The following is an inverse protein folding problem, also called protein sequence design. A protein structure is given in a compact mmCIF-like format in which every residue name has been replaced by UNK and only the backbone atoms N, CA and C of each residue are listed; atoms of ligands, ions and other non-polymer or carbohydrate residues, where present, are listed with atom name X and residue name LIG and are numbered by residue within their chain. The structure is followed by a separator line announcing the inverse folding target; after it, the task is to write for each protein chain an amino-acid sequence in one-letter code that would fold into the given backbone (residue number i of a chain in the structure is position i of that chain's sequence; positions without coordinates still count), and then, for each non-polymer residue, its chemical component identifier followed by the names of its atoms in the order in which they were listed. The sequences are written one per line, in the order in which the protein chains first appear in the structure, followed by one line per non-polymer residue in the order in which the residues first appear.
data_IF_027163384493
#
_entry.id   IF_027163384493
#
_cell.length_a   1.000
_cell.length_b   1.000
_cell.length_c   1.000
_cell.angle_alpha   90.00
_cell.angle_beta   90.00
_cell.angle_gamma   90.00
#
_symmetry.space_group_name_H-M   'P 1'
#
loop_
_entity.id
_entity.type
_entity.pdbx_description
1 polymer ?
#
# COMPACT_ATOMS: atom_id res chain seq x y z
N UNK A 1 -30.09 -25.24 6.04
CA UNK A 1 -28.98 -23.93 5.98
C UNK A 1 -28.34 -23.41 5.41
N UNK A 2 -28.61 -22.69 4.36
CA UNK A 2 -27.51 -21.80 3.50
C UNK A 2 -26.83 -21.04 3.93
N UNK A 3 -25.18 -21.08 3.74
CA UNK A 3 -24.60 -20.31 3.88
C UNK A 3 -24.22 -19.26 2.55
N UNK A 4 -24.67 -18.41 2.97
CA UNK A 4 -24.56 -17.23 2.33
C UNK A 4 -23.71 -16.73 2.68
N UNK A 5 -22.95 -16.69 1.16
CA UNK A 5 -21.17 -15.88 1.34
C UNK A 5 -21.46 -14.53 1.43
N UNK A 6 -21.17 -13.91 2.41
CA UNK A 6 -21.74 -12.41 1.95
C UNK A 6 -20.58 -11.51 1.00
N UNK A 7 -21.17 -11.11 0.35
CA UNK A 7 -20.14 -10.35 -0.47
C UNK A 7 -20.15 -8.76 0.21
N UNK A 8 -18.87 -8.93 0.75
CA UNK A 8 -18.19 -7.61 0.64
C UNK A 8 -17.37 -7.67 -0.82
N UNK A 9 -17.51 -6.89 -1.49
CA UNK A 9 -17.06 -7.15 -2.93
C UNK A 9 -15.16 -6.91 -2.40
N UNK A 10 -14.76 -8.09 -2.83
CA UNK A 10 -13.09 -7.75 -3.50
C UNK A 10 -13.06 -6.95 -4.71
N UNK A 11 -12.17 -6.40 -4.25
CA UNK A 11 -11.54 -5.49 -5.75
C UNK A 11 -11.18 -6.25 -6.90
N UNK A 12 -11.22 -6.22 -8.01
CA UNK A 12 -10.77 -7.49 -9.17
C UNK A 12 -9.35 -7.34 -9.51
N UNK A 13 -8.49 -6.64 -8.92
CA UNK A 13 -7.06 -6.29 -9.55
C UNK A 13 -6.13 -7.32 -8.60
N UNK A 14 -6.37 -8.61 -8.71
CA UNK A 14 -5.07 -9.23 -8.48
C UNK A 14 -5.03 -10.35 -9.13
N UNK A 15 -3.78 -9.67 -9.92
CA UNK A 15 -3.21 -11.31 -10.28
C UNK A 15 -1.87 -10.58 -10.54
N UNK A 16 -0.99 -11.46 -9.65
CA UNK A 16 0.25 -11.81 -9.72
C UNK A 16 1.43 -11.59 -10.99
N UNK A 17 2.66 -10.82 -10.45
CA UNK A 17 3.55 -11.28 -11.22
C UNK A 17 4.44 -12.14 -11.28
N UNK A 18 4.49 -12.93 -12.08
CA UNK A 18 5.57 -13.69 -11.95
C UNK A 18 7.18 -13.03 -12.49
N UNK A 19 8.33 -13.78 -11.37
CA UNK A 19 9.35 -13.54 -12.08
C UNK A 19 10.53 -14.26 -12.49
N UNK A 20 11.34 -13.82 -13.85
CA UNK A 20 12.10 -14.50 -14.32
C UNK A 20 11.81 -13.86 -16.02
N UNK A 21 13.06 -13.02 -16.48
CA UNK A 21 13.17 -13.08 -17.88
C UNK A 21 14.08 -12.14 -18.23
N UNK A 22 15.06 -12.95 -18.92
CA UNK A 22 16.42 -12.37 -19.38
C UNK A 22 15.44 -11.41 -20.20
N UNK A 23 15.91 -10.58 -20.42
CA UNK A 23 14.86 -9.45 -20.68
C UNK A 23 15.64 -8.51 -22.15
N UNK A 24 14.98 -9.00 -23.30
CA UNK A 24 15.45 -8.67 -24.74
C UNK A 24 14.84 -7.44 -25.43
N UNK A 25 14.37 -6.36 -24.78
CA UNK A 25 13.34 -5.50 -25.07
C UNK A 25 13.67 -5.27 -26.94
N UNK A 26 12.82 -5.12 -27.83
CA UNK A 26 12.97 -4.92 -29.18
C UNK A 26 12.22 -4.11 -29.58
N UNK A 27 12.30 -2.57 -30.45
CA UNK A 27 11.64 -1.59 -31.14
C UNK A 27 11.59 -1.93 -32.15
N UNK A 28 10.83 -1.57 -33.30
CA UNK A 28 10.82 -1.45 -34.88
C UNK A 28 10.69 -0.16 -34.87
N UNK A 29 11.57 0.19 -35.38
CA UNK A 29 11.63 1.86 -36.28
C UNK A 29 11.81 2.48 -37.96
N UNK A 30 10.60 2.80 -38.49
CA UNK A 30 10.73 2.98 -39.88
C UNK A 30 11.20 4.28 -40.06
N UNK A 31 12.37 4.54 -40.72
CA UNK A 31 12.42 6.17 -41.24
C UNK A 31 12.14 6.24 -42.43
N UNK A 32 11.83 7.64 -42.61
CA UNK A 32 12.29 8.02 -44.31
C UNK A 32 13.85 8.84 -44.57
N UNK A 33 14.40 8.73 -45.91
CA UNK A 33 15.18 9.63 -45.75
C UNK A 33 15.11 11.11 -45.10
N UNK A 34 16.54 11.07 -44.61
CA UNK A 34 17.11 11.83 -43.37
C UNK A 34 16.13 12.64 -42.13
N UNK A 35 15.27 11.87 -42.14
CA UNK A 35 14.17 11.60 -40.12
C UNK A 35 15.53 11.13 -39.37
N UNK A 36 15.24 11.92 -38.43
CA UNK A 36 15.75 11.28 -36.81
C UNK A 36 14.35 10.71 -35.77
N UNK A 37 14.46 9.87 -35.24
CA UNK A 37 13.39 9.36 -34.13
C UNK A 37 14.26 9.20 -32.85
N UNK A 38 13.59 9.46 -31.60
CA UNK A 38 14.47 9.26 -30.18
C UNK A 38 13.56 8.26 -29.77
N UNK A 39 14.52 6.69 -29.48
CA UNK A 39 14.16 5.92 -29.34
C UNK A 39 14.07 6.00 -27.52
N UNK A 40 13.62 5.47 -26.50
CA UNK A 40 13.66 5.34 -25.33
C UNK A 40 12.74 3.57 -24.58
N UNK A 41 14.19 3.18 -24.17
CA UNK A 41 13.72 2.28 -23.02
C UNK A 41 13.37 2.67 -21.73
N UNK A 42 12.68 1.65 -20.90
CA UNK A 42 12.09 1.89 -19.38
C UNK A 42 12.78 0.39 -19.19
N UNK A 43 13.36 0.72 -17.97
CA UNK A 43 13.40 -0.65 -16.85
C UNK A 43 13.90 -0.16 -15.21
N UNK A 44 13.04 -1.04 -14.43
CA UNK A 44 13.12 -0.88 -13.20
C UNK A 44 13.79 -2.33 -12.76
N UNK A 45 14.94 -2.03 -12.36
CA UNK A 45 16.06 -3.45 -11.42
C UNK A 45 14.85 -3.97 -9.98
N UNK A 46 15.28 -4.85 -10.30
CA UNK A 46 14.34 -5.80 -9.62
C UNK A 46 15.49 -6.58 -8.29
N UNK A 47 16.95 -6.31 -8.85
CA UNK A 47 17.86 -6.51 -7.80
C UNK A 47 19.14 -5.71 -7.35
N UNK A 48 19.81 -5.07 -6.48
CA UNK A 48 20.73 -4.35 -6.26
C UNK A 48 22.27 -5.05 -6.98
N UNK A 49 22.48 -4.67 -8.01
CA UNK A 49 23.22 -5.27 -8.72
C UNK A 49 23.49 -4.09 -9.89
N UNK A 50 24.93 -4.61 -10.57
CA UNK A 50 25.38 -3.79 -11.73
C UNK A 50 24.30 -4.24 -12.69
N UNK A 51 23.77 -3.64 -13.67
CA UNK A 51 23.31 -4.06 -15.14
C UNK A 51 24.26 -3.68 -16.20
N UNK A 52 24.42 -4.91 -17.37
CA UNK A 52 24.67 -4.08 -18.20
C UNK A 52 23.96 -3.94 -19.38
N UNK A 53 24.04 -3.19 -20.07
CA UNK A 53 22.71 -2.33 -21.11
C UNK A 53 23.59 -2.72 -22.15
N UNK A 54 23.16 -3.65 -23.34
CA UNK A 54 23.41 -3.54 -24.92
C UNK A 54 22.89 -3.22 -25.90
N UNK A 55 23.05 -2.32 -26.80
CA UNK A 55 22.23 -1.45 -27.88
C UNK A 55 22.88 -1.53 -29.01
N UNK A 56 22.66 -2.15 -30.01
CA UNK A 56 23.26 -2.01 -31.13
C UNK A 56 24.67 -2.31 -31.27
N UNK A 57 25.43 -3.30 -30.27
CA UNK A 57 26.89 -3.18 -30.29
C UNK A 57 27.59 -2.13 -29.05
N UNK A 58 26.83 -0.78 -28.76
CA UNK A 58 26.93 -0.12 -27.83
C UNK A 58 26.87 -0.74 -26.17
N UNK A 59 27.63 -0.45 -25.63
CA UNK A 59 27.48 -1.16 -24.24
C UNK A 59 27.38 0.12 -23.45
N UNK A 60 26.91 0.10 -22.43
CA UNK A 60 26.80 0.68 -21.22
C UNK A 60 26.40 -0.09 -19.53
N UNK A 61 26.75 0.62 -18.53
CA UNK A 61 26.22 -0.12 -17.57
C UNK A 61 25.72 0.98 -15.98
N UNK A 62 24.91 0.34 -15.86
CA UNK A 62 24.34 1.34 -14.70
C UNK A 62 24.18 -0.03 -13.18
N UNK A 63 24.44 0.38 -11.52
CA UNK A 63 23.92 0.28 -10.99
C UNK A 63 23.17 0.67 -10.42
N UNK A 64 21.76 -1.02 -10.05
CA UNK A 64 20.90 -0.64 -8.96
C UNK A 64 21.19 -0.80 -7.38
N UNK A 65 20.96 -0.29 -6.53
CA UNK A 65 20.92 0.00 -5.32
C UNK A 65 19.62 -1.04 -4.73
N UNK A 66 19.93 -1.30 -3.28
CA UNK A 66 18.46 -1.93 -2.76
C UNK A 66 17.87 -0.80 -2.43
N UNK A 67 16.45 -0.93 -2.49
CA UNK A 67 15.82 0.38 -1.81
C UNK A 67 15.76 0.40 -0.55
N UNK A 68 15.90 1.53 -0.07
CA UNK A 68 15.89 1.72 1.04
C UNK A 68 14.41 2.09 1.53
N UNK A 69 14.29 0.93 2.40
CA UNK A 69 12.50 0.43 2.95
C UNK A 69 12.05 1.49 4.14
N UNK A 70 10.74 1.55 4.92
CA UNK A 70 10.09 1.65 5.57
C UNK A 70 9.52 0.24 5.68
N UNK A 71 9.46 0.10 6.91
CA UNK A 71 8.61 -1.32 7.51
C UNK A 71 7.36 -1.06 8.38
N UNK A 72 6.76 -1.05 7.89
CA UNK A 72 4.66 -0.42 8.29
C UNK A 72 4.75 -1.72 9.45
N UNK A 73 4.70 -1.92 10.51
CA UNK A 73 4.31 -2.96 11.48
C UNK A 73 2.78 -2.20 11.84
N UNK A 74 1.88 -3.01 12.42
CA UNK A 74 0.49 -2.79 13.40
C UNK A 74 1.27 -2.51 14.89
N UNK A 75 0.76 -1.87 15.25
CA UNK A 75 0.64 -1.33 16.37
C UNK A 75 -0.30 -1.55 17.47
N UNK A 76 -0.54 -0.57 18.24
CA UNK A 76 -1.20 -0.62 19.52
C UNK A 76 -2.59 -0.43 18.66
N UNK A 77 -3.72 -1.51 18.28
CA UNK A 77 -4.91 -1.09 18.18
C UNK A 77 -6.04 -1.21 19.28
N UNK A 78 -6.85 -0.43 19.74
CA UNK A 78 -7.91 -0.80 20.90
C UNK A 78 -9.32 -0.33 20.36
N UNK A 79 -9.36 -1.86 20.61
CA UNK A 79 -11.29 -1.69 20.29
C UNK A 79 -12.19 -1.57 21.31
N UNK A 80 -13.69 -1.00 21.08
CA UNK A 80 -14.33 -0.84 22.43
C UNK A 80 -14.75 -2.57 22.09
N UNK A 81 -15.46 -2.92 23.31
CA UNK A 81 -15.43 -4.50 23.76
C UNK A 81 -16.23 -5.44 22.73
N UNK A 82 -17.40 -4.16 22.11
CA UNK A 82 -18.65 -4.84 21.69
C UNK A 82 -18.35 -4.52 20.37
N UNK A 83 -17.39 -4.21 19.60
CA UNK A 83 -17.03 -4.29 17.99
C UNK A 83 -16.23 -5.77 17.92
N UNK A 84 -16.66 -6.59 16.77
CA UNK A 84 -16.46 -7.98 17.13
C UNK A 84 -15.09 -8.11 15.87
N UNK A 85 -14.91 -7.34 15.37
CA UNK A 85 -13.80 -7.35 13.24
C UNK A 85 -13.44 -5.82 13.41
N UNK A 86 -11.79 -6.29 12.86
CA UNK A 86 -11.33 -5.04 12.54
C UNK A 86 -10.23 -5.71 11.14
N UNK A 87 -9.92 -4.38 10.35
CA UNK A 87 -8.83 -4.72 9.48
C UNK A 87 -7.90 -3.93 9.47
N UNK A 88 -6.73 -3.73 9.51
CA UNK A 88 -5.33 -2.70 9.26
C UNK A 88 -5.24 -3.03 7.84
N UNK A 89 -5.24 -1.51 7.26
CA UNK A 89 -4.63 -1.39 5.67
C UNK A 89 -3.60 -0.28 5.63
N UNK A 90 -2.60 -0.81 4.81
CA UNK A 90 -1.87 0.54 4.43
C UNK A 90 -1.99 0.38 3.15
N UNK A 91 -1.81 1.42 2.77
CA UNK A 91 -2.59 2.08 1.33
C UNK A 91 -1.26 2.46 0.55
N UNK A 92 -0.68 1.91 -0.49
CA UNK A 92 0.52 3.13 -1.08
C UNK A 92 -0.33 3.45 -2.40
N UNK A 93 -0.27 4.42 -2.79
CA UNK A 93 -0.90 5.43 -3.45
C UNK A 93 0.43 5.73 -4.95
N UNK A 94 1.74 5.44 -4.92
CA UNK A 94 2.23 5.68 -5.64
C UNK A 94 2.66 4.14 -6.30
N UNK A 95 2.31 3.01 -5.80
CA UNK A 95 2.24 1.90 -6.53
C UNK A 95 0.77 1.66 -6.77
N UNK A 96 0.02 2.50 -6.36
CA UNK A 96 -1.30 2.19 -6.05
C UNK A 96 -1.72 0.79 -6.02
N UNK A 97 -1.56 0.07 -4.66
CA UNK A 97 -1.05 -1.19 -3.46
C UNK A 97 -2.11 -1.07 -2.46
N UNK A 98 -2.62 -2.20 -2.30
CA UNK A 98 -3.34 -2.53 -0.90
C UNK A 98 -2.45 -3.45 0.40
N UNK A 99 -2.13 -3.18 1.12
CA UNK A 99 -2.03 -4.04 2.10
C UNK A 99 -2.41 -4.29 2.76
N UNK A 100 -3.44 -5.47 3.15
CA UNK A 100 -4.34 -5.72 4.49
C UNK A 100 -3.66 -7.10 5.26
N UNK A 101 -3.97 -6.63 6.64
CA UNK A 101 -3.58 -7.22 7.80
C UNK A 101 -3.83 -8.46 7.76
N UNK A 102 -5.30 -8.53 7.42
CA UNK A 102 -5.87 -10.10 7.12
C UNK A 102 -5.23 -11.11 5.85
N UNK A 103 -4.94 -10.59 5.03
CA UNK A 103 -4.07 -11.16 4.21
C UNK A 103 -2.74 -11.38 4.13
N UNK A 104 -2.06 -10.86 5.59
CA UNK A 104 -1.10 -11.33 5.63
C UNK A 104 0.05 -10.51 4.96
N UNK A 105 -0.31 -8.92 4.65
CA UNK A 105 0.78 -7.94 4.09
C UNK A 105 1.41 -7.27 5.41
N UNK A 106 1.15 -7.52 6.53
CA UNK A 106 1.94 -7.22 7.84
C UNK A 106 3.31 -8.03 8.45
N UNK A 107 4.34 -7.49 8.37
CA UNK A 107 4.85 -6.43 7.92
C UNK A 107 4.49 -5.88 6.64
N UNK A 108 4.71 -4.41 6.50
CA UNK A 108 4.85 -4.01 5.09
C UNK A 108 6.12 -3.33 4.70
N UNK A 109 6.42 -3.77 3.31
CA UNK A 109 7.71 -2.91 3.08
C UNK A 109 7.94 -1.82 2.12
N UNK A 110 7.50 -0.60 2.12
CA UNK A 110 7.55 0.42 1.31
C UNK A 110 8.83 1.43 0.78
N UNK A 111 8.95 1.57 0.05
CA UNK A 111 10.58 1.96 -0.44
C UNK A 111 10.67 3.90 0.09
N UNK A 112 11.60 4.33 0.66
CA UNK A 112 11.51 5.97 0.86
C UNK A 112 10.85 6.58 -0.49
N UNK A 113 10.03 7.70 -0.48
CA UNK A 113 9.60 8.37 -1.11
C UNK A 113 7.64 8.16 -1.65
N UNK A 114 7.67 7.04 -1.26
CA UNK A 114 6.02 6.61 -1.60
C UNK A 114 4.90 7.46 -0.62
N UNK A 115 3.85 7.72 -1.63
CA UNK A 115 2.91 8.46 -0.71
C UNK A 115 1.93 7.50 0.03
N UNK A 116 1.56 7.50 1.44
CA UNK A 116 0.84 6.15 2.46
C UNK A 116 -0.25 6.96 2.79
N UNK A 117 -1.09 6.31 3.31
CA UNK A 117 -2.29 6.28 4.34
C UNK A 117 -1.89 5.36 5.09
N UNK A 118 -2.58 5.41 6.41
CA UNK A 118 -3.04 3.90 6.95
C UNK A 118 -4.69 4.02 7.07
N UNK A 119 -5.20 2.94 7.54
CA UNK A 119 -6.35 3.00 7.64
C UNK A 119 -7.05 1.66 9.05
N UNK A 120 -7.90 1.89 9.42
CA UNK A 120 -8.82 0.48 10.09
C UNK A 120 -9.94 0.56 9.79
N UNK A 121 -10.27 -0.63 8.86
CA UNK A 121 -11.50 -0.57 8.93
C UNK A 121 -12.34 -1.54 10.06
N UNK A 122 -13.53 -1.38 10.29
CA UNK A 122 -14.41 -2.09 11.61
C UNK A 122 -15.93 -2.04 10.84
N UNK A 123 -16.35 -3.67 11.44
CA UNK A 123 -17.52 -4.21 11.19
C UNK A 123 -18.36 -3.64 12.35
N UNK A 124 -19.36 -3.82 12.45
CA UNK A 124 -20.84 -3.27 13.50
C UNK A 124 -21.40 -5.27 13.13
N UNK A 125 -21.67 -5.71 14.12
CA UNK A 125 -21.97 -7.48 13.82
C UNK A 125 -23.53 -6.67 14.82
N UNK A 126 -23.68 -5.76 15.28
CA UNK A 126 -25.12 -5.49 16.24
C UNK A 126 -25.76 -5.64 15.29
N UNK A 127 -27.10 -5.68 16.25
CA UNK A 127 -28.58 -5.47 15.47
C UNK A 127 -29.10 -4.18 15.28
N UNK A 128 -28.09 -3.26 16.13
CA UNK A 128 -28.53 -1.76 16.50
C UNK A 128 -27.51 -0.91 16.02
N UNK A 129 -27.44 0.32 15.08
CA UNK A 129 -26.34 1.35 14.81
C UNK A 129 -25.59 1.60 16.29
N UNK A 130 -24.54 1.95 15.96
CA UNK A 130 -23.40 2.44 16.84
C UNK A 130 -23.12 3.84 16.23
N UNK A 131 -22.40 4.54 16.90
CA UNK A 131 -21.92 5.73 16.67
C UNK A 131 -20.27 5.38 16.77
N UNK A 132 -19.26 5.59 15.60
CA UNK A 132 -17.64 5.35 16.33
C UNK A 132 -16.75 6.59 15.82
N UNK A 133 -15.84 6.75 16.85
CA UNK A 133 -14.78 7.64 16.54
C UNK A 133 -13.55 7.34 16.19
N UNK A 134 -13.17 7.51 15.52
CA UNK A 134 -11.41 6.87 14.78
C UNK A 134 -10.44 7.71 15.28
N UNK A 135 -9.31 7.00 16.29
CA UNK A 135 -8.45 7.99 15.75
C UNK A 135 -6.88 7.02 15.73
N UNK A 136 -6.64 7.14 14.26
CA UNK A 136 -5.68 6.17 13.62
C UNK A 136 -4.50 7.42 13.78
N UNK A 137 -3.39 6.47 13.74
CA UNK A 137 -1.73 7.25 13.15
C UNK A 137 -1.31 6.10 12.43
N UNK A 138 0.01 7.09 12.12
CA UNK A 138 1.04 6.85 11.05
C UNK A 138 2.02 7.17 12.08
N UNK A 139 3.16 6.50 13.14
CA UNK A 139 3.91 7.28 13.98
C UNK A 139 5.72 6.50 12.67
N UNK A 140 6.74 7.76 12.98
CA UNK A 140 7.83 7.29 11.89
C UNK A 140 9.00 6.35 12.94
N UNK A 141 9.86 6.13 12.65
CA UNK A 141 10.73 5.32 13.48
C UNK A 141 11.38 5.95 14.69
N UNK A 142 11.27 7.36 14.61
CA UNK A 142 11.57 7.94 15.80
C UNK A 142 10.59 8.53 16.58
N UNK A 143 9.79 7.84 16.67
CA UNK A 143 8.09 8.36 17.16
C UNK A 143 7.63 9.40 17.29
N UNK A 144 8.05 9.77 16.38
CA UNK A 144 6.65 11.41 15.22
C UNK A 144 5.99 10.76 14.93
N UNK A 145 4.31 11.29 15.12
CA UNK A 145 3.09 11.08 14.64
C UNK A 145 3.25 12.00 13.23
N UNK A 146 3.22 11.23 12.11
CA UNK A 146 3.43 11.93 10.63
C UNK A 146 2.14 12.00 9.93
N UNK A 147 1.05 11.40 10.15
CA UNK A 147 -0.40 11.27 9.82
C UNK A 147 -1.11 11.00 10.92
N UNK A 148 -2.42 11.53 11.13
CA UNK A 148 -3.54 11.32 11.52
C UNK A 148 -4.62 11.04 11.86
N UNK A 149 -6.04 10.84 11.77
CA UNK A 149 -7.46 10.80 11.44
C UNK A 149 -7.61 12.27 11.57
N UNK A 150 -8.40 12.84 10.57
CA UNK A 150 -9.46 13.70 11.78
C UNK A 150 -10.23 13.06 11.93
N UNK A 151 -11.16 13.47 12.82
CA UNK A 151 -11.73 12.99 14.04
C UNK A 151 -13.10 13.24 13.08
N UNK A 152 -14.04 11.82 12.80
CA UNK A 152 -15.24 12.15 12.32
C UNK A 152 -16.03 10.50 12.92
N UNK A 153 -17.70 11.11 13.22
CA UNK A 153 -18.05 10.72 13.68
C UNK A 153 -19.27 9.77 12.73
N UNK A 154 -18.75 8.52 12.66
CA UNK A 154 -20.08 8.02 11.97
C UNK A 154 -21.12 6.26 12.41
N UNK A 155 -22.24 7.03 11.96
CA UNK A 155 -23.28 6.22 12.77
C UNK A 155 -23.00 4.68 11.20
N UNK A 156 -22.82 3.36 12.18
CA UNK A 156 -22.31 2.04 11.45
C UNK A 156 -23.79 1.72 11.84
N UNK A 157 -24.58 1.29 11.10
CA UNK A 157 -25.74 0.36 10.69
C UNK A 157 -25.03 -1.24 11.09
N UNK A 158 -26.40 -1.65 11.29
CA UNK A 158 -26.44 -2.99 11.84
C UNK A 158 -25.67 -3.55 10.36
N UNK A 159 -24.84 -4.81 10.50
CA UNK A 159 -24.22 -5.59 8.86
C UNK A 159 -23.16 -4.31 7.85
N UNK A 160 -22.86 -3.14 8.62
CA UNK A 160 -22.25 -2.57 7.76
C UNK A 160 -20.87 -2.42 8.72
N UNK A 161 -20.18 -2.02 7.76
CA UNK A 161 -18.77 -1.57 7.92
C UNK A 161 -18.76 -0.04 7.90
N UNK A 162 -17.59 0.66 8.56
CA UNK A 162 -17.15 1.62 8.30
C UNK A 162 -15.51 2.24 8.33
N UNK A 163 -14.77 2.93 8.03
CA UNK A 163 -13.61 3.41 8.24
C UNK A 163 -12.87 4.65 9.20
N UNK A 164 -11.37 4.19 9.47
CA UNK A 164 -11.04 5.74 10.17
C UNK A 164 -9.35 5.45 9.67
N UNK A 165 -9.45 6.28 8.94
CA UNK A 165 -8.15 6.82 7.58
C UNK A 165 -7.10 7.64 8.31
N UNK A 166 -5.94 8.05 8.28
CA UNK A 166 -4.88 8.67 8.55
C UNK A 166 -5.06 9.47 7.30
N UNK A 167 -4.69 11.10 7.29
CA UNK A 167 -3.98 11.62 6.03
C UNK A 167 -2.66 11.07 5.47
N UNK A 168 -2.42 11.24 4.04
CA UNK A 168 -1.24 10.95 3.16
C UNK A 168 -0.24 11.51 4.04
N UNK A 169 1.23 10.77 3.60
CA UNK A 169 2.31 11.09 4.43
C UNK A 169 3.15 10.39 3.09
N UNK A 170 4.27 11.21 2.51
CA UNK A 170 5.23 10.87 2.24
C UNK A 170 6.17 10.32 3.15
N UNK A 171 6.44 8.89 2.72
CA UNK A 171 7.62 8.00 3.75
C UNK A 171 9.21 8.76 3.37
N UNK A 172 9.75 9.19 4.49
CA UNK A 172 10.67 10.01 4.40
C UNK A 172 11.66 9.06 4.86
N UNK A 173 11.93 8.26 5.49
CA UNK A 173 12.69 8.07 6.84
C UNK A 173 12.55 5.98 6.59
N UNK A 174 13.11 5.30 6.32
CA UNK A 174 13.65 3.70 6.73
C UNK A 174 13.35 3.25 8.43
N UNK A 175 12.72 2.40 8.44
CA UNK A 175 12.94 1.56 9.75
C UNK A 175 11.48 1.58 9.79
N UNK A 176 11.19 1.25 11.25
CA UNK A 176 9.64 0.53 11.78
C UNK A 176 9.12 1.94 11.54
N UNK A 177 7.56 1.63 10.88
CA UNK A 177 6.84 2.73 11.21
C UNK A 177 5.69 1.63 11.81
N UNK A 178 4.93 2.72 12.52
CA UNK A 178 3.41 2.01 13.40
C UNK A 178 2.71 2.60 12.85
N UNK A 179 1.23 1.63 12.35
CA UNK A 179 0.10 2.13 12.23
C UNK A 179 -0.60 1.39 13.22
N UNK A 180 -1.33 2.48 14.44
CA UNK A 180 -1.90 2.46 15.20
C UNK A 180 -3.37 2.71 15.38
N UNK A 181 -4.08 2.66 15.99
CA UNK A 181 -5.65 2.99 15.94
C UNK A 181 -6.34 2.84 17.48
N UNK A 182 -7.24 3.65 17.93
CA UNK A 182 -8.36 3.90 18.78
C UNK A 182 -9.70 3.97 18.38
N UNK A 183 -10.20 3.00 18.59
CA UNK A 183 -11.72 2.63 18.32
C UNK A 183 -12.87 3.23 19.22
N UNK A 184 -13.70 4.23 19.18
CA UNK A 184 -14.24 4.69 20.38
C UNK A 184 -16.44 4.33 19.88
N UNK A 185 -17.00 3.66 20.78
CA UNK A 185 -18.30 4.03 20.74
C UNK A 185 -18.83 5.23 21.61
N UNK A 186 -20.10 5.93 20.61
CA UNK A 186 -20.20 7.13 21.64
C UNK A 186 -21.51 6.66 22.09
#
# INVERSE_FOLDING_TARGET
HKRNSYQCRRNPWEQNGDPGNNMTQTKKVTLNPGESQKVAFSYTPKEAKTYYVTIDGLSGSFKAIAAVEAIFQLGNVSLPSRIEFYDAVVFDKTASRYYWYSTGGFPVHIPIGHEVYGAIYVYNRRSYRVELAFYTKLTDPDGIVRAESEHYFYPVSPDHCEWGFTDYVVVDKSGNWTLSAIVKVR
#
